data_IF_981962449721
#
_entry.id   IF_981962449721
#
_cell.length_a   1.000
_cell.length_b   1.000
_cell.length_c   1.000
_cell.angle_alpha   90.00
_cell.angle_beta   90.00
_cell.angle_gamma   90.00
#
_symmetry.space_group_name_H-M   'P 1'
#
loop_
_entity.id
_entity.type
_entity.pdbx_description
1 polymer ?
#
# COMPACT_ATOMS: atom_id res chain seq x y z
N UNK A 1 -16.64 -16.33 -16.97
CA UNK A 1 -17.45 -15.17 -16.29
C UNK A 1 -17.00 -14.19 -16.46
N UNK A 2 -17.37 -13.26 -17.46
CA UNK A 2 -16.90 -11.97 -18.26
C UNK A 2 -16.41 -11.01 -16.45
N UNK A 3 -15.25 -10.56 -15.98
CA UNK A 3 -15.08 -9.95 -14.92
C UNK A 3 -15.83 -8.19 -15.26
N UNK A 4 -16.75 -7.96 -14.34
CA UNK A 4 -17.53 -6.61 -14.58
C UNK A 4 -16.37 -5.66 -14.17
N UNK A 5 -15.63 -5.03 -14.83
CA UNK A 5 -14.74 -3.78 -15.47
C UNK A 5 -14.68 -2.87 -14.91
N UNK A 6 -16.30 -2.90 -14.58
CA UNK A 6 -16.59 -1.39 -13.90
C UNK A 6 -16.82 -1.57 -12.54
N UNK A 7 -16.44 -2.15 -11.44
CA UNK A 7 -16.36 -2.35 -10.14
C UNK A 7 -15.28 -1.28 -9.65
N UNK A 8 -15.16 -0.60 -8.56
CA UNK A 8 -14.58 -0.22 -7.77
C UNK A 8 -13.38 -0.96 -7.58
N UNK A 9 -12.07 -0.18 -7.65
CA UNK A 9 -10.71 -0.80 -7.11
C UNK A 9 -11.00 -1.04 -5.07
N UNK A 10 -10.59 -2.11 -5.12
CA UNK A 10 -10.34 -2.63 -3.14
C UNK A 10 -9.96 -0.93 -3.04
N UNK A 11 -10.42 -0.46 -1.76
CA UNK A 11 -9.90 0.39 -0.55
C UNK A 11 -9.10 -0.30 0.23
N UNK A 12 -8.03 0.65 0.16
CA UNK A 12 -6.48 0.52 0.79
C UNK A 12 -7.25 0.50 2.42
N UNK A 13 -6.96 -0.04 3.19
CA UNK A 13 -7.05 0.05 4.77
C UNK A 13 -5.77 0.76 5.45
N UNK A 14 -6.11 1.09 6.64
CA UNK A 14 -4.63 1.39 7.10
C UNK A 14 -3.26 0.27 7.50
N UNK A 15 -3.72 -0.86 7.78
CA UNK A 15 -3.03 -1.98 7.61
C UNK A 15 -2.10 -2.05 6.08
N UNK A 16 -3.15 -2.26 4.88
CA UNK A 16 -2.30 -2.39 3.94
C UNK A 16 -1.39 -1.05 3.70
N UNK A 17 -1.85 0.33 4.49
CA UNK A 17 -0.69 1.14 3.76
C UNK A 17 0.36 1.12 4.30
N UNK A 18 0.36 0.22 6.38
CA UNK A 18 1.91 0.19 7.02
C UNK A 18 2.40 -1.23 5.80
N UNK A 19 1.68 -2.32 4.90
CA UNK A 19 2.76 -3.49 4.44
C UNK A 19 2.98 -2.86 2.82
N UNK A 20 2.32 -1.48 2.69
CA UNK A 20 2.70 -1.13 1.21
C UNK A 20 4.37 -0.36 1.68
N UNK A 21 4.49 0.51 2.69
CA UNK A 21 5.60 0.85 3.34
C UNK A 21 6.78 -0.03 3.29
N UNK A 22 6.60 -0.86 4.19
CA UNK A 22 7.27 -1.79 4.10
C UNK A 22 8.31 -2.85 2.81
N UNK A 23 7.00 -3.16 2.27
CA UNK A 23 7.85 -3.65 0.70
C UNK A 23 8.01 -2.46 -0.07
N UNK A 24 7.73 -1.19 -0.22
CA UNK A 24 8.35 -0.38 -1.11
C UNK A 24 10.02 -0.23 -0.63
N UNK A 25 9.96 -0.24 1.25
CA UNK A 25 11.45 -0.16 1.75
C UNK A 25 12.37 -1.47 1.64
N UNK A 26 11.78 -2.81 1.01
CA UNK A 26 12.41 -3.62 0.46
C UNK A 26 12.35 -3.75 -0.73
N UNK A 27 12.24 -2.24 -1.58
CA UNK A 27 12.71 -2.11 -3.15
C UNK A 27 11.85 -2.80 -3.91
N UNK A 28 10.15 -2.77 -4.08
CA UNK A 28 9.40 -3.44 -4.05
C UNK A 28 8.66 -2.24 -5.49
N UNK A 29 8.64 -2.49 -6.47
CA UNK A 29 8.71 -1.38 -7.42
C UNK A 29 6.45 -0.63 -7.09
N UNK A 30 5.80 0.07 -6.74
CA UNK A 30 4.98 0.34 -6.75
C UNK A 30 3.51 -0.31 -7.75
N UNK A 31 3.99 -0.51 -8.92
CA UNK A 31 3.19 -1.27 -9.49
C UNK A 31 2.54 -2.89 -9.60
N UNK A 32 3.67 -3.52 -8.53
CA UNK A 32 3.81 -4.60 -8.20
C UNK A 32 2.92 -4.87 -7.07
N UNK A 33 3.61 -3.97 -5.82
CA UNK A 33 2.60 -3.70 -4.90
C UNK A 33 1.17 -3.73 -5.16
N UNK A 34 1.07 -2.19 -5.85
CA UNK A 34 -0.51 -2.05 -6.27
C UNK A 34 -1.36 -3.30 -7.34
N UNK A 35 -0.68 -4.52 -8.07
CA UNK A 35 -1.38 -5.16 -8.38
C UNK A 35 -2.01 -6.59 -7.18
N UNK A 36 -0.72 -6.62 -6.03
CA UNK A 36 -0.73 -7.33 -4.77
C UNK A 36 -1.91 -6.88 -4.22
N UNK A 37 -2.55 -5.65 -4.18
CA UNK A 37 -3.39 -5.32 -3.46
C UNK A 37 -5.10 -4.83 -4.34
N UNK A 38 -5.12 -5.24 -5.26
CA UNK A 38 -5.96 -5.22 -6.70
C UNK A 38 -6.38 -3.69 -6.40
N UNK A 39 -5.30 -2.75 -7.12
CA UNK A 39 -5.48 -1.36 -6.69
C UNK A 39 -4.61 -0.27 -7.66
N UNK A 40 -4.97 0.60 -8.25
CA UNK A 40 -4.66 1.34 -9.06
C UNK A 40 -3.00 1.60 -8.17
N UNK A 41 -1.77 2.00 -9.32
CA UNK A 41 -0.52 2.53 -9.09
C UNK A 41 -0.53 3.92 -8.06
N UNK A 42 -1.61 4.87 -8.28
CA UNK A 42 -1.96 6.20 -7.87
C UNK A 42 -2.18 6.22 -6.43
N UNK A 43 -2.99 4.89 -6.10
CA UNK A 43 -3.57 4.60 -4.89
C UNK A 43 -2.23 4.30 -4.02
N UNK A 44 -1.27 3.91 -4.23
CA UNK A 44 0.15 3.21 -3.42
C UNK A 44 1.04 4.47 -3.38
N UNK A 45 0.91 5.33 -4.80
CA UNK A 45 1.28 6.52 -4.22
C UNK A 45 1.04 7.65 -3.53
N UNK A 46 -0.12 8.10 -3.55
CA UNK A 46 -0.57 8.49 -2.62
C UNK A 46 -0.53 8.10 -1.17
N UNK A 47 -0.50 6.74 -0.58
CA UNK A 47 0.16 6.10 0.96
C UNK A 47 1.47 6.81 0.82
N UNK A 48 2.51 6.72 -0.46
CA UNK A 48 3.79 6.65 -0.37
C UNK A 48 3.95 8.46 0.04
N UNK A 49 2.76 9.32 -0.73
CA UNK A 49 3.27 10.68 -0.25
C UNK A 49 2.84 10.89 0.83
N UNK A 50 2.24 10.50 1.59
CA UNK A 50 1.29 10.37 3.23
C UNK A 50 0.33 11.20 2.90
N UNK A 51 -0.35 11.55 1.83
CA UNK A 51 -1.49 12.32 1.45
C UNK A 51 -2.49 11.07 1.74
N UNK A 52 -2.57 9.93 2.01
CA UNK A 52 -3.39 8.73 2.17
C UNK A 52 -2.99 7.39 3.64
N UNK A 53 -4.30 7.89 4.34
CA UNK A 53 -3.06 6.66 6.02
C UNK A 53 -2.10 7.29 6.32
N UNK A 54 -2.27 8.42 6.59
CA UNK A 54 -1.26 9.34 7.73
C UNK A 54 -1.09 8.68 8.81
N UNK A 55 0.41 8.34 9.71
CA UNK A 55 0.74 7.58 10.26
C UNK A 55 1.20 6.01 9.85
N UNK A 56 0.72 5.56 9.19
CA UNK A 56 1.16 4.20 8.53
C UNK A 56 3.14 3.95 8.02
N UNK A 57 3.62 5.79 7.94
CA UNK A 57 4.86 4.90 7.71
C UNK A 57 5.38 4.84 9.48
N UNK A 58 5.05 5.74 9.86
CA UNK A 58 5.52 5.25 11.86
C UNK A 58 5.32 4.49 12.08
N UNK A 59 4.30 3.51 12.10
CA UNK A 59 3.52 2.90 12.33
C UNK A 59 4.54 1.75 11.67
N UNK A 60 4.62 1.91 10.15
CA UNK A 60 5.68 0.19 9.24
C UNK A 60 7.08 0.57 9.87
N UNK A 61 7.68 2.00 10.55
CA UNK A 61 8.91 1.83 11.10
C UNK A 61 9.08 1.27 12.23
N UNK A 62 8.15 1.99 13.10
CA UNK A 62 8.20 1.00 14.44
C UNK A 62 8.19 -0.41 14.24
N UNK A 63 7.46 -1.47 13.24
CA UNK A 63 7.69 -2.79 12.99
C UNK A 63 8.75 -3.46 12.95
N UNK A 64 9.75 -2.03 11.82
CA UNK A 64 11.11 -2.82 11.65
C UNK A 64 12.10 -2.06 12.61
N UNK A 65 11.42 -1.30 13.61
CA UNK A 65 12.32 -1.29 14.80
C UNK A 65 12.49 -2.41 16.12
N UNK A 66 11.16 -2.80 16.52
CA UNK A 66 11.08 -4.03 17.20
C UNK A 66 11.41 -5.23 16.38
N UNK A 67 11.73 -5.50 15.15
CA UNK A 67 12.06 -7.19 14.96
C UNK A 67 13.38 -6.64 14.60
N UNK A 68 14.25 -6.19 14.80
CA UNK A 68 15.87 -5.50 14.77
C UNK A 68 16.50 -5.86 16.42
#
# INVERSE_FOLDING_TARGET
>A
MAANNNAPSRILTFNDAVLIWLRHWSGEFQNRIAASFDVNPGRVNEVLKRRRHVGSEEAARELVRTAA
#
